data_IF_251992997443
#
_entry.id   IF_251992997443
#
_cell.length_a   1.000
_cell.length_b   1.000
_cell.length_c   1.000
_cell.angle_alpha   90.00
_cell.angle_beta   90.00
_cell.angle_gamma   90.00
#
_symmetry.space_group_name_H-M   'P 1'
#
loop_
_entity.id
_entity.type
_entity.pdbx_description
1 polymer ?
#
# COMPACT_ATOMS: atom_id res chain seq x y z
N UNK A 1 -38.87 -29.57 -14.77
CA UNK A 1 -37.92 -28.14 -14.58
C UNK A 1 -38.88 -26.87 -14.88
N UNK A 2 -39.29 -25.91 -14.52
CA UNK A 2 -40.60 -25.09 -15.42
C UNK A 2 -39.06 -23.67 -16.13
N UNK A 3 -39.87 -24.41 -17.26
CA UNK A 3 -39.40 -22.88 -18.37
C UNK A 3 -38.96 -21.74 -17.95
N UNK A 4 -40.36 -21.11 -17.16
CA UNK A 4 -40.09 -19.96 -16.19
C UNK A 4 -38.20 -19.97 -15.55
N UNK A 5 -37.76 -21.42 -14.71
CA UNK A 5 -37.00 -21.26 -14.37
C UNK A 5 -35.44 -20.91 -14.83
N UNK A 6 -35.53 -22.11 -15.84
CA UNK A 6 -34.72 -22.01 -17.07
C UNK A 6 -34.59 -20.60 -17.82
N UNK A 7 -35.26 -19.44 -17.92
CA UNK A 7 -35.29 -18.12 -18.53
C UNK A 7 -34.80 -17.42 -17.61
N UNK A 8 -34.85 -17.66 -16.13
CA UNK A 8 -34.71 -16.72 -14.52
C UNK A 8 -33.18 -16.88 -14.99
N UNK A 9 -32.57 -18.40 -14.80
CA UNK A 9 -31.00 -18.60 -14.58
C UNK A 9 -30.37 -17.87 -15.64
N UNK A 10 -30.68 -17.62 -17.08
CA UNK A 10 -30.34 -17.21 -18.17
C UNK A 10 -30.30 -15.75 -17.50
N UNK A 11 -31.42 -15.25 -17.34
CA UNK A 11 -31.25 -13.55 -17.11
C UNK A 11 -30.47 -13.36 -15.57
N UNK A 12 -30.06 -14.09 -15.23
CA UNK A 12 -29.33 -13.95 -13.68
C UNK A 12 -27.66 -14.02 -14.33
N UNK A 13 -27.30 -15.41 -15.07
CA UNK A 13 -26.12 -15.41 -15.63
C UNK A 13 -25.31 -13.76 -16.85
N UNK A 14 -26.55 -13.62 -17.55
CA UNK A 14 -26.54 -12.60 -18.63
C UNK A 14 -26.48 -11.12 -17.36
N UNK A 15 -26.97 -10.66 -16.38
CA UNK A 15 -26.64 -9.80 -15.07
C UNK A 15 -25.43 -10.09 -14.52
N UNK A 16 -25.10 -11.63 -14.33
CA UNK A 16 -23.58 -11.51 -13.31
C UNK A 16 -22.33 -11.23 -14.60
N UNK A 17 -23.03 -11.55 -15.89
CA UNK A 17 -21.07 -11.13 -17.19
C UNK A 17 -21.63 -10.25 -17.12
N UNK A 18 -22.98 -9.08 -17.32
CA UNK A 18 -22.74 -7.42 -17.19
C UNK A 18 -21.97 -6.96 -16.22
N UNK A 19 -21.84 -7.82 -14.96
CA UNK A 19 -21.53 -7.15 -13.70
C UNK A 19 -20.14 -7.43 -13.89
N UNK A 20 -19.85 -8.59 -14.29
CA UNK A 20 -18.50 -8.43 -14.38
C UNK A 20 -17.50 -7.44 -15.49
N UNK A 21 -18.18 -7.72 -16.57
CA UNK A 21 -17.72 -6.77 -17.92
C UNK A 21 -17.36 -5.22 -17.31
N UNK A 22 -18.50 -4.64 -16.44
CA UNK A 22 -18.83 -3.36 -15.99
C UNK A 22 -17.27 -3.17 -14.97
N UNK A 23 -17.06 -4.69 -14.50
CA UNK A 23 -15.67 -4.81 -13.32
C UNK A 23 -14.35 -4.78 -14.42
N UNK A 24 -14.34 -5.05 -15.44
CA UNK A 24 -13.13 -5.22 -16.80
C UNK A 24 -12.76 -3.49 -16.79
N UNK A 25 -13.79 -2.63 -16.96
CA UNK A 25 -13.16 -1.54 -17.54
C UNK A 25 -12.56 -0.78 -16.19
N UNK A 26 -13.29 -1.17 -14.83
CA UNK A 26 -12.35 -0.77 -13.68
C UNK A 26 -11.17 -1.37 -13.42
N UNK A 27 -10.23 -2.45 -14.15
CA UNK A 27 -9.28 -3.08 -13.78
C UNK A 27 -8.12 -2.36 -15.13
N UNK A 28 -8.94 -1.68 -16.17
CA UNK A 28 -7.63 -1.13 -16.92
C UNK A 28 -7.55 0.43 -16.05
N UNK A 29 -7.79 0.80 -15.14
CA UNK A 29 -7.17 2.22 -14.11
C UNK A 29 -5.94 1.82 -13.64
N UNK A 30 -5.00 2.83 -13.90
CA UNK A 30 -4.07 2.49 -13.52
C UNK A 30 -3.65 2.47 -11.94
N UNK A 31 -4.68 3.09 -10.96
CA UNK A 31 -4.86 2.81 -9.69
C UNK A 31 -5.07 1.58 -8.94
N UNK A 32 -5.75 0.88 -9.60
CA UNK A 32 -6.20 -0.35 -9.60
C UNK A 32 -5.22 -1.52 -9.76
N UNK A 33 -4.45 -1.35 -10.66
CA UNK A 33 -3.32 -2.20 -10.93
C UNK A 33 -1.88 -1.86 -10.45
N UNK A 34 -1.55 -0.60 -9.74
CA UNK A 34 -0.92 0.03 -8.85
C UNK A 34 -1.17 -0.78 -7.93
N UNK A 35 -2.45 -0.52 -6.97
CA UNK A 35 -2.59 -1.46 -5.45
C UNK A 35 -2.27 -2.91 -5.42
N UNK A 36 -2.86 -3.37 -6.68
CA UNK A 36 -2.56 -4.80 -6.74
C UNK A 36 -0.70 -5.19 -6.89
N UNK A 37 -0.16 -4.55 -7.23
CA UNK A 37 1.54 -4.64 -7.49
C UNK A 37 2.19 -4.39 -6.50
N UNK A 38 1.61 -3.15 -5.58
CA UNK A 38 1.71 -2.82 -4.43
C UNK A 38 1.55 -3.61 -3.33
N UNK A 39 0.24 -4.58 -3.22
CA UNK A 39 0.21 -5.73 -2.16
C UNK A 39 1.12 -6.59 -2.40
N UNK A 40 1.16 -7.02 -3.96
CA UNK A 40 2.39 -8.55 -3.74
C UNK A 40 3.96 -7.67 -3.53
N UNK A 41 3.93 -6.46 -3.73
CA UNK A 41 4.82 -5.97 -3.22
C UNK A 41 5.27 -5.96 -1.02
N UNK A 42 4.38 -5.55 -0.73
CA UNK A 42 4.18 -5.45 0.59
C UNK A 42 4.09 -7.03 1.10
N UNK A 43 3.14 -7.69 0.56
CA UNK A 43 3.70 -9.16 1.32
C UNK A 43 5.30 -9.98 0.72
N UNK A 44 5.76 -9.29 -0.29
CA UNK A 44 7.14 -10.11 -0.21
C UNK A 44 8.09 -9.07 1.16
N UNK A 45 7.87 -8.04 1.16
CA UNK A 45 8.82 -7.02 2.45
C UNK A 45 8.14 -7.80 3.70
N UNK A 46 6.78 -8.71 3.94
CA UNK A 46 6.53 -8.67 4.97
C UNK A 46 7.15 -10.61 5.55
N UNK A 47 7.09 -11.09 4.19
CA UNK A 47 8.00 -12.01 3.82
C UNK A 47 9.78 -12.13 4.38
N UNK A 48 10.12 -11.13 3.85
CA UNK A 48 11.49 -11.11 4.08
C UNK A 48 11.84 -10.50 5.46
N UNK A 49 10.67 -10.08 6.35
CA UNK A 49 11.10 -9.50 7.22
C UNK A 49 11.22 -10.27 8.68
N UNK A 50 11.09 -11.70 8.61
CA UNK A 50 11.16 -12.30 9.40
C UNK A 50 10.89 -14.11 9.05
N UNK A 51 11.64 -14.38 7.83
CA UNK A 51 11.03 -15.63 7.42
C UNK A 51 11.34 -17.13 8.29
N UNK A 52 10.34 -17.75 8.27
CA UNK A 52 11.02 -19.29 9.47
C UNK A 52 11.78 -19.74 8.78
N UNK A 53 12.81 -20.51 10.01
CA UNK A 53 13.98 -21.21 9.41
C UNK A 53 13.15 -22.32 8.35
N UNK A 54 12.40 -23.05 8.69
CA UNK A 54 12.17 -24.06 7.89
C UNK A 54 11.25 -24.22 6.41
N UNK A 55 11.10 -22.36 6.28
CA UNK A 55 10.41 -22.62 4.89
C UNK A 55 11.81 -21.43 4.20
N UNK A 56 12.62 -20.96 5.06
CA UNK A 56 13.76 -20.26 4.14
C UNK A 56 14.55 -21.16 2.81
N UNK A 57 14.93 -22.12 2.79
CA UNK A 57 15.58 -22.85 1.49
C UNK A 57 15.17 -22.66 0.22
N UNK A 58 13.53 -23.17 0.33
CA UNK A 58 12.84 -23.67 -0.58
C UNK A 58 12.00 -22.09 -1.01
N UNK A 59 11.93 -21.00 -0.45
CA UNK A 59 11.03 -19.91 -0.86
C UNK A 59 12.08 -18.35 -0.98
N UNK A 60 12.71 -18.80 -0.20
CA UNK A 60 14.03 -17.43 -0.52
C UNK A 60 14.15 -16.89 -1.85
N UNK A 61 14.33 -17.74 -3.07
CA UNK A 61 14.23 -17.32 -4.02
C UNK A 61 12.98 -16.57 -4.92
N UNK A 62 11.77 -17.02 -4.45
CA UNK A 62 10.76 -16.36 -4.49
C UNK A 62 10.36 -14.53 -3.81
N UNK A 63 11.26 -14.45 -2.67
CA UNK A 63 11.63 -12.86 -2.38
C UNK A 63 12.51 -12.04 -3.29
N UNK A 64 13.73 -12.65 -4.04
CA UNK A 64 14.10 -11.68 -5.08
C UNK A 64 15.68 -11.58 -4.09
N UNK A 65 16.76 -10.98 -4.82
CA UNK A 65 18.28 -10.94 -4.07
C UNK A 65 17.85 -9.45 -3.11
N UNK A 66 17.30 -8.84 -3.78
CA UNK A 66 17.00 -7.75 -2.47
C UNK A 66 15.63 -7.13 -2.77
N UNK A 67 14.73 -7.65 -1.21
CA UNK A 67 13.59 -7.19 -1.52
C UNK A 67 13.03 -5.86 -1.04
N UNK A 68 13.98 -5.24 -0.59
CA UNK A 68 13.97 -3.28 0.03
C UNK A 68 13.93 -2.70 -1.08
N UNK A 69 15.12 -3.07 -1.85
CA UNK A 69 15.48 -2.36 -3.28
C UNK A 69 14.20 -2.78 -4.47
N UNK A 70 14.45 -3.36 -4.29
CA UNK A 70 12.94 -4.05 -5.28
C UNK A 70 11.60 -3.40 -4.51
N UNK A 71 11.44 -3.47 -3.64
CA UNK A 71 10.12 -2.36 -3.26
C UNK A 71 10.11 -1.35 -3.29
N UNK A 72 11.54 -0.44 -2.97
CA UNK A 72 11.61 1.01 -3.49
C UNK A 72 11.55 1.62 -5.30
N UNK A 73 12.26 0.76 -5.45
CA UNK A 73 11.83 1.00 -7.54
C UNK A 73 10.32 0.60 -7.50
N UNK A 74 10.04 -0.55 -6.84
CA UNK A 74 8.21 -0.53 -7.68
C UNK A 74 7.45 1.16 -7.10
N UNK A 75 7.27 0.98 -5.56
CA UNK A 75 6.89 2.26 -4.72
C UNK A 75 7.21 3.75 -6.03
N UNK A 76 8.46 3.60 -6.19
CA UNK A 76 9.00 5.00 -6.96
C UNK A 76 8.24 5.00 -8.29
N UNK A 77 8.30 3.48 -9.17
CA UNK A 77 7.39 3.64 -10.18
C UNK A 77 5.98 4.03 -10.09
N UNK A 78 5.33 3.89 -8.96
CA UNK A 78 4.10 3.72 -8.81
C UNK A 78 3.38 5.33 -8.75
N UNK A 79 4.41 5.84 -7.73
CA UNK A 79 4.57 7.38 -7.33
C UNK A 79 4.57 8.50 -8.36
N UNK A 80 5.25 8.15 -9.27
CA UNK A 80 5.48 8.66 -10.69
C UNK A 80 4.37 8.27 -11.40
N UNK A 81 4.24 7.28 -11.77
CA UNK A 81 2.57 6.87 -12.67
C UNK A 81 1.46 7.47 -12.13
N UNK A 82 1.52 7.76 -10.68
CA UNK A 82 0.13 8.64 -9.95
C UNK A 82 0.40 9.94 -10.21
N UNK A 83 1.43 10.86 -10.17
CA UNK A 83 1.73 12.32 -10.23
C UNK A 83 1.55 12.59 -11.55
N UNK A 84 2.03 11.35 -12.12
CA UNK A 84 0.93 12.07 -13.76
C UNK A 84 0.04 11.50 -14.31
N UNK A 85 -1.27 10.66 -13.51
CA UNK A 85 -2.51 10.71 -13.56
C UNK A 85 -3.11 12.06 -12.58
N UNK A 86 -2.83 12.41 -11.50
CA UNK A 86 -3.17 13.47 -11.22
C UNK A 86 -2.65 14.92 -12.29
N UNK A 87 -1.51 14.95 -12.72
CA UNK A 87 -1.47 16.38 -13.79
C UNK A 87 -2.69 16.44 -14.59
N UNK A 88 -2.88 15.14 -15.21
CA UNK A 88 -3.70 15.08 -16.34
C UNK A 88 -5.27 14.79 -16.31
N UNK A 89 -5.56 14.50 -14.51
CA UNK A 89 -6.19 14.94 -14.05
C UNK A 89 -6.88 16.09 -13.92
N UNK A 90 -6.07 17.11 -13.39
CA UNK A 90 -5.99 18.62 -13.15
C UNK A 90 -6.05 19.10 -14.65
N UNK A 91 -5.30 19.28 -15.42
CA UNK A 91 -5.78 19.45 -16.75
C UNK A 91 -6.75 19.43 -17.64
N UNK A 92 -7.31 17.99 -17.30
CA UNK A 92 -8.88 17.86 -17.70
C UNK A 92 -9.80 18.66 -16.88
N UNK A 93 -10.13 18.84 -15.51
CA UNK A 93 -10.86 19.62 -14.87
C UNK A 93 -10.77 20.72 -14.72
N UNK A 94 -9.25 21.81 -15.52
CA UNK A 94 -9.52 23.33 -15.78
C UNK A 94 -9.86 23.67 -17.12
N UNK A 95 -10.03 22.36 -17.58
CA UNK A 95 -10.33 22.86 -18.85
C UNK A 95 -12.14 22.72 -19.32
N UNK A 96 -12.91 22.51 -18.26
CA UNK A 96 -13.95 21.95 -18.22
C UNK A 96 -14.71 23.41 -17.39
N UNK A 97 -15.90 23.49 -18.26
CA UNK A 97 -16.65 24.87 -17.53
C UNK A 97 -16.75 24.68 -15.82
N UNK A 98 -17.01 25.42 -15.42
CA UNK A 98 -17.11 26.16 -13.57
C UNK A 98 -18.06 26.25 -13.42
N UNK A 99 -18.59 26.08 -12.49
CA UNK A 99 -18.96 25.04 -12.14
C UNK A 99 -19.75 23.90 -12.85
N UNK A 100 -19.51 22.90 -13.12
CA UNK A 100 -20.46 21.56 -13.82
C UNK A 100 -20.50 20.30 -12.71
N UNK A 101 -21.08 18.99 -12.81
CA UNK A 101 -21.07 17.83 -12.41
C UNK A 101 -19.83 16.92 -12.69
N UNK A 102 -19.67 17.18 -13.44
CA UNK A 102 -18.41 16.22 -14.38
C UNK A 102 -16.99 17.26 -13.50
N UNK A 103 -16.76 18.27 -13.46
CA UNK A 103 -15.60 18.70 -13.18
C UNK A 103 -15.55 19.09 -11.31
N UNK A 104 -16.84 18.63 -10.86
CA UNK A 104 -16.69 18.12 -9.04
C UNK A 104 -16.29 16.97 -8.99
N UNK A 105 -16.78 15.84 -10.12
CA UNK A 105 -16.70 14.94 -10.13
C UNK A 105 -14.56 14.43 -10.23
N UNK A 106 -13.93 15.48 -11.36
CA UNK A 106 -12.62 15.00 -11.41
C UNK A 106 -11.89 15.68 -10.13
N UNK A 107 -12.49 16.84 -10.08
CA UNK A 107 -11.61 17.31 -8.40
C UNK A 107 -11.83 16.39 -7.22
N UNK A 108 -12.87 15.77 -7.31
CA UNK A 108 -12.79 14.72 -6.33
C UNK A 108 -11.75 13.44 -6.11
N UNK A 109 -11.77 13.18 -7.27
CA UNK A 109 -11.00 12.17 -7.95
C UNK A 109 -9.60 12.35 -7.90
N UNK A 110 -9.07 13.53 -8.42
CA UNK A 110 -7.89 14.71 -7.85
C UNK A 110 -7.64 14.04 -5.91
N UNK A 111 -8.51 14.85 -5.86
CA UNK A 111 -8.05 14.67 -4.21
C UNK A 111 -7.73 13.08 -3.86
N UNK A 112 -8.55 11.66 -4.16
CA UNK A 112 -8.82 10.89 -3.86
C UNK A 112 -6.90 10.02 -4.21
N UNK A 113 -6.81 10.71 -5.44
CA UNK A 113 -5.44 10.41 -6.21
C UNK A 113 -4.13 11.11 -5.75
N UNK A 114 -4.08 12.27 -4.85
CA UNK A 114 -3.16 12.64 -4.33
C UNK A 114 -3.07 11.99 -3.01
N UNK A 115 -4.22 12.14 -2.60
CA UNK A 115 -4.29 11.15 -0.97
C UNK A 115 -3.94 9.81 -0.81
N UNK A 116 -3.40 9.49 -2.42
CA UNK A 116 -2.79 7.64 -2.77
C UNK A 116 -1.22 8.07 -3.10
N UNK A 117 -0.87 9.48 -3.53
CA UNK A 117 0.37 9.65 -4.03
C UNK A 117 1.22 9.59 -2.15
N UNK A 118 0.83 10.54 -1.49
CA UNK A 118 0.85 11.18 -0.24
C UNK A 118 1.11 9.84 0.71
N UNK A 119 -0.14 8.86 0.70
CA UNK A 119 0.54 7.42 1.25
C UNK A 119 1.48 6.80 0.59
N UNK A 120 1.86 6.74 -0.80
CA UNK A 120 2.97 6.03 -1.03
C UNK A 120 4.22 6.74 -0.73
N UNK A 121 4.25 8.39 -0.22
CA UNK A 121 5.52 9.18 0.11
C UNK A 121 5.81 8.53 1.18
N UNK A 122 4.57 8.31 2.22
CA UNK A 122 5.00 7.60 4.24
C UNK A 122 5.34 6.56 3.45
N UNK A 123 5.05 5.40 2.77
CA UNK A 123 6.09 3.85 2.77
C UNK A 123 6.94 4.24 2.39
N UNK A 124 7.22 4.82 1.15
CA UNK A 124 8.49 4.98 1.16
C UNK A 124 9.55 5.28 1.92
N UNK A 125 9.27 6.09 2.67
CA UNK A 125 9.85 6.64 3.88
C UNK A 125 10.51 5.76 4.89
N UNK A 126 9.62 5.05 4.92
CA UNK A 126 9.77 3.44 5.82
C UNK A 126 10.60 2.61 4.79
N UNK A 127 10.52 2.29 3.59
CA UNK A 127 11.30 1.57 3.00
C UNK A 127 12.56 2.32 2.91
N UNK A 128 12.81 3.39 2.61
CA UNK A 128 13.94 4.45 3.20
C UNK A 128 14.52 4.23 4.40
N UNK A 129 13.71 4.08 5.27
CA UNK A 129 14.62 3.86 6.99
C UNK A 129 15.32 2.25 7.14
N UNK A 130 14.64 1.84 6.63
CA UNK A 130 14.78 0.20 6.71
C UNK A 130 16.26 -0.14 5.30
N UNK A 131 16.34 0.43 4.72
CA UNK A 131 17.46 0.60 3.65
C UNK A 131 18.97 1.54 4.53
N UNK A 132 18.83 2.60 5.85
CA UNK A 132 19.55 2.82 6.63
C UNK A 132 19.71 4.57 5.52
N UNK A 133 18.86 4.83 5.06
CA UNK A 133 19.00 5.61 4.26
C UNK A 133 17.85 6.83 4.79
N UNK A 134 18.13 6.99 6.31
CA UNK A 134 17.19 8.02 7.00
C UNK A 134 17.17 9.30 6.72
N UNK A 135 18.24 10.43 6.06
CA UNK A 135 17.63 11.29 5.44
C UNK A 135 17.17 11.38 4.46
N UNK A 136 17.03 11.16 3.83
CA UNK A 136 16.29 10.78 2.68
C UNK A 136 14.54 10.73 2.66
N UNK A 137 14.52 9.42 3.99
CA UNK A 137 12.81 9.08 4.81
C UNK A 137 12.28 10.50 5.22
N UNK A 138 13.16 11.62 6.40
CA UNK A 138 13.20 12.80 6.91
C UNK A 138 12.71 13.70 6.21
N UNK A 139 13.13 13.64 4.90
CA UNK A 139 12.97 14.90 4.05
C UNK A 139 11.29 15.09 3.16
N UNK A 140 11.39 13.70 3.12
CA UNK A 140 10.20 12.93 2.66
C UNK A 140 8.86 13.65 3.48
N UNK A 141 9.57 12.99 4.66
CA UNK A 141 8.02 13.03 5.82
C UNK A 141 7.83 15.02 6.66
N UNK A 142 9.02 15.53 6.26
CA UNK A 142 9.14 16.78 5.94
C UNK A 142 8.14 17.71 5.55
N UNK A 143 8.23 17.40 3.83
CA UNK A 143 7.55 17.56 2.67
C UNK A 143 5.79 16.82 3.17
N UNK A 144 5.78 16.02 3.57
CA UNK A 144 4.55 15.03 3.84
C UNK A 144 3.52 15.91 4.30
N UNK A 145 4.19 16.75 5.85
CA UNK A 145 3.66 17.21 7.27
C UNK A 145 3.60 18.60 6.58
N UNK A 146 3.48 19.40 5.60
CA UNK A 146 3.33 20.76 5.38
C UNK A 146 2.11 20.54 4.15
N UNK A 147 2.28 19.43 2.87
CA UNK A 147 1.69 19.28 1.79
C UNK A 147 0.48 18.17 1.85
N UNK A 148 -0.05 17.51 3.24
CA UNK A 148 -0.48 16.50 3.10
C UNK A 148 -2.29 17.13 3.15
N UNK A 149 -2.68 16.73 2.58
CA UNK A 149 -4.06 17.09 2.04
C UNK A 149 -5.16 16.05 3.45
N UNK A 150 -4.50 14.94 3.85
CA UNK A 150 -5.16 14.61 5.47
C UNK A 150 -4.07 14.60 6.27
N UNK A 151 -4.68 15.51 7.54
CA UNK A 151 -4.88 15.64 8.60
C UNK A 151 -3.72 14.34 9.36
N UNK A 152 -4.34 13.61 9.18
CA UNK A 152 -3.87 11.91 9.83
C UNK A 152 -2.53 11.45 9.22
N UNK A 153 -2.62 11.94 8.03
CA UNK A 153 -1.10 11.48 7.06
C UNK A 153 0.33 12.98 7.33
N UNK A 154 -0.50 13.90 7.82
CA UNK A 154 0.60 15.27 8.14
C UNK A 154 0.54 14.84 9.42
N UNK A 155 -0.13 14.07 10.29
CA UNK A 155 0.10 13.93 11.87
C UNK A 155 1.32 12.82 11.86
N UNK A 156 0.62 11.60 11.21
CA UNK A 156 1.58 9.99 11.21
C UNK A 156 3.26 10.79 10.50
N UNK A 157 3.41 11.24 9.66
CA UNK A 157 4.48 11.88 8.80
C UNK A 157 5.67 12.66 10.34
N UNK A 158 4.50 13.60 10.82
CA UNK A 158 5.77 14.46 11.99
C UNK A 158 5.94 13.29 13.16
N UNK A 159 4.80 12.52 13.27
CA UNK A 159 5.68 11.05 14.28
C UNK A 159 6.30 10.24 13.74
N UNK A 160 6.57 9.97 12.59
CA UNK A 160 7.56 8.63 11.70
C UNK A 160 8.63 9.82 12.02
N UNK A 161 8.89 11.09 11.37
CA UNK A 161 10.38 12.12 11.57
C UNK A 161 10.69 12.18 13.24
N UNK A 162 9.65 12.27 13.93
CA UNK A 162 9.66 12.37 15.54
C UNK A 162 11.03 10.94 15.88
N UNK A 163 10.00 9.90 15.44
CA UNK A 163 10.38 8.50 15.57
C UNK A 163 11.97 7.84 15.03
N UNK A 164 12.89 8.87 14.20
CA UNK A 164 13.62 8.26 13.83
C UNK A 164 14.71 9.59 14.53
N UNK A 165 14.18 10.72 14.41
CA UNK A 165 15.05 11.70 14.23
C UNK A 165 15.02 12.92 15.75
N UNK A 166 13.75 12.65 16.15
CA UNK A 166 13.79 13.14 17.54
C UNK A 166 13.26 12.63 19.08
N UNK A 167 13.53 11.03 19.41
CA UNK A 167 12.73 10.43 20.33
C UNK A 167 11.88 10.99 21.08
N UNK A 168 12.42 11.47 21.83
CA UNK A 168 12.23 12.88 23.33
C UNK A 168 10.87 13.33 22.74
N UNK A 169 10.77 13.97 21.63
CA UNK A 169 8.88 14.38 20.65
C UNK A 169 7.85 13.63 20.86
N UNK A 170 8.23 11.92 20.69
CA UNK A 170 6.87 11.32 21.01
C UNK A 170 5.87 11.30 21.66
N UNK A 171 6.36 11.60 23.05
CA UNK A 171 5.93 11.71 23.91
C UNK A 171 4.70 12.58 23.79
N UNK A 172 4.80 13.83 23.45
CA UNK A 172 3.75 14.59 23.02
C UNK A 172 2.95 14.59 22.12
N UNK A 173 2.57 13.51 21.05
CA UNK A 173 1.69 12.90 20.31
C UNK A 173 0.54 12.06 21.18
N UNK A 174 -0.38 12.50 20.63
CA UNK A 174 -1.64 11.41 21.35
C UNK A 174 -1.92 10.27 20.66
N UNK A 175 -1.63 8.85 21.65
CA UNK A 175 -2.29 7.68 20.98
C UNK A 175 -1.36 7.35 19.81
N UNK A 176 0.39 7.42 19.97
CA UNK A 176 1.15 7.33 18.61
C UNK A 176 0.68 5.46 17.80
N UNK A 177 0.43 4.99 18.58
CA UNK A 177 0.29 3.92 18.42
C UNK A 177 -1.14 3.52 17.64
N UNK A 178 -2.12 3.80 18.02
CA UNK A 178 -3.36 3.77 16.87
C UNK A 178 -3.45 4.66 15.85
N UNK A 179 -2.66 5.75 15.88
CA UNK A 179 -2.56 6.75 14.53
C UNK A 179 -1.30 5.82 13.77
N UNK A 180 -0.70 4.98 14.20
CA UNK A 180 0.16 3.73 13.15
C UNK A 180 -0.96 2.68 12.82
N UNK A 181 -1.45 2.38 13.16
CA UNK A 181 -2.39 0.96 13.69
C UNK A 181 -3.42 1.35 12.38
N UNK A 182 -4.25 2.84 12.19
CA UNK A 182 -5.12 3.35 11.17
C UNK A 182 -4.77 3.58 9.87
N UNK A 183 -3.40 3.96 9.97
CA UNK A 183 -3.44 4.49 8.82
C UNK A 183 -1.86 3.79 8.01
N UNK A 184 -1.48 2.65 8.60
CA UNK A 184 -0.43 1.97 8.23
C UNK A 184 -0.73 0.51 8.34
N UNK A 185 -0.77 0.01 7.06
CA UNK A 185 -1.16 -1.71 6.48
C UNK A 185 0.22 -2.59 6.24
N UNK A 186 0.30 -3.71 6.55
CA UNK A 186 0.97 -5.17 6.33
C UNK A 186 2.49 -4.33 6.79
N UNK A 187 3.46 -5.09 6.25
CA UNK A 187 4.71 -4.45 6.72
C UNK A 187 5.07 -3.07 7.39
N UNK A 188 4.57 -2.05 6.55
CA UNK A 188 4.97 -0.71 7.23
C UNK A 188 4.70 -0.59 8.63
N UNK A 189 3.36 -1.11 8.97
CA UNK A 189 2.57 -0.83 10.05
C UNK A 189 3.67 -1.22 11.31
N UNK A 190 4.27 -3.09 11.15
CA UNK A 190 4.92 -3.46 11.64
C UNK A 190 6.20 -2.77 12.05
N UNK A 191 6.53 -2.52 10.89
CA UNK A 191 8.10 -1.47 10.72
C UNK A 191 8.04 -0.26 12.38
N UNK A 192 6.87 0.24 11.64
CA UNK A 192 6.98 1.62 12.31
C UNK A 192 6.13 1.74 13.77
N UNK A 193 5.45 0.70 13.92
CA UNK A 193 5.15 -0.17 15.35
C UNK A 193 7.03 -0.69 16.36
N UNK A 194 7.61 -1.16 15.46
CA UNK A 194 8.59 -1.85 16.46
C UNK A 194 9.43 -0.55 16.87
N UNK A 195 10.05 0.61 15.89
CA UNK A 195 10.05 1.73 16.22
C UNK A 195 9.86 2.30 17.04
N UNK A 196 8.62 2.28 17.63
CA UNK A 196 7.85 3.13 18.30
C UNK A 196 8.01 2.23 19.49
N UNK A 197 8.18 1.25 20.06
CA UNK A 197 8.19 0.74 20.94
C UNK A 197 9.52 0.31 21.43
N UNK A 198 10.67 0.81 20.49
CA UNK A 198 12.04 0.65 20.83
C UNK A 198 12.26 1.68 21.51
N UNK A 199 11.95 2.97 20.69
CA UNK A 199 12.09 4.39 21.86
C UNK A 199 11.61 4.68 22.71
N UNK A 200 9.90 3.84 22.59
CA UNK A 200 9.12 3.69 24.03
C UNK A 200 9.67 3.17 25.22
N UNK A 201 11.03 2.10 24.72
CA UNK A 201 11.28 1.17 25.74
C UNK A 201 10.58 -0.29 26.28
N UNK A 202 9.68 -0.47 25.60
CA UNK A 202 8.21 -1.18 25.96
C UNK A 202 8.79 -2.69 25.08
N UNK A 203 9.44 -3.20 26.32
CA UNK A 203 9.81 -4.37 25.93
C UNK A 203 8.53 -5.56 25.84
N UNK A 204 7.39 -5.24 26.75
CA UNK A 204 6.19 -6.89 26.35
C UNK A 204 5.88 -6.44 25.22
N UNK A 205 5.40 -5.22 24.97
CA UNK A 205 4.67 -4.58 23.10
C UNK A 205 5.59 -5.25 21.99
N UNK A 206 6.96 -5.09 22.35
CA UNK A 206 8.23 -5.19 20.95
C UNK A 206 8.39 -6.86 21.13
N UNK A 207 8.41 -7.64 22.28
CA UNK A 207 8.54 -9.05 21.99
C UNK A 207 7.30 -9.59 21.74
N UNK A 208 5.87 -9.21 21.95
CA UNK A 208 4.68 -9.26 21.61
C UNK A 208 4.32 -9.29 19.95
N UNK A 209 5.26 -7.89 19.08
CA UNK A 209 4.86 -7.35 17.89
C UNK A 209 6.12 -8.56 17.61
N UNK A 210 7.09 -8.75 17.58
CA UNK A 210 7.83 -9.43 16.99
C UNK A 210 7.33 -11.12 16.57
N UNK A 211 6.54 -11.87 17.85
CA UNK A 211 5.68 -13.33 17.44
C UNK A 211 4.90 -12.97 16.79
N UNK A 212 3.75 -11.60 16.86
CA UNK A 212 3.09 -11.41 15.46
C UNK A 212 3.61 -11.52 14.02
N UNK A 213 4.71 -10.53 14.44
CA UNK A 213 5.86 -10.88 12.85
C UNK A 213 5.93 -11.70 11.81
N UNK A 214 6.76 -12.47 13.34
CA UNK A 214 6.72 -13.95 12.48
C UNK A 214 5.74 -14.67 11.91
N UNK A 215 4.36 -14.65 12.68
CA UNK A 215 3.35 -15.41 11.81
C UNK A 215 3.04 -14.84 10.71
N UNK A 216 2.95 -13.89 10.76
CA UNK A 216 2.72 -12.89 8.93
C UNK A 216 3.98 -13.28 7.84
N UNK A 217 4.98 -13.13 8.71
CA UNK A 217 5.85 -13.75 7.45
C UNK A 217 5.45 -14.59 6.99
N UNK A 218 5.32 -15.96 7.76
CA UNK A 218 5.08 -17.19 7.43
C UNK A 218 3.45 -17.28 6.30
N UNK A 219 2.43 -16.37 7.20
CA UNK A 219 1.46 -15.99 5.94
C UNK A 219 1.31 -15.70 4.55
N UNK A 220 2.21 -14.43 4.34
CA UNK A 220 3.16 -13.91 3.54
C UNK A 220 3.44 -14.33 2.53
N UNK A 221 4.81 -15.64 3.00
CA UNK A 221 5.16 -16.56 2.25
C UNK A 221 4.58 -17.63 1.53
N UNK A 222 3.12 -17.84 2.65
CA UNK A 222 2.31 -18.90 1.83
C UNK A 222 1.23 -18.31 0.87
N UNK A 223 1.02 -16.91 1.18
CA UNK A 223 0.36 -15.98 0.26
C UNK A 223 1.23 -16.20 -1.04
N UNK A 224 2.39 -15.67 -0.87
CA UNK A 224 3.30 -15.60 -2.04
C UNK A 224 3.30 -16.97 -2.90
N UNK A 225 3.64 -18.15 -2.29
CA UNK A 225 3.18 -19.56 -2.94
C UNK A 225 2.04 -20.03 -3.77
N UNK A 226 0.94 -19.47 -2.76
CA UNK A 226 -0.61 -19.76 -3.90
C UNK A 226 -0.27 -18.81 -5.56
N UNK A 227 0.09 -17.42 -5.24
CA UNK A 227 0.05 -16.64 -5.95
C UNK A 227 0.81 -16.90 -7.26
N UNK A 228 2.11 -17.40 -7.08
CA UNK A 228 3.25 -18.27 -7.87
C UNK A 228 2.94 -19.61 -8.57
N UNK A 229 1.91 -20.15 -7.65
CA UNK A 229 1.52 -21.77 -8.68
C UNK A 229 0.05 -21.98 -8.91
N UNK A 230 -0.19 -20.03 -8.72
CA UNK A 230 -1.36 -20.11 -10.29
C UNK A 230 -0.57 -19.97 -11.81
N UNK A 231 -1.10 -21.11 -12.69
CA UNK A 231 -0.27 -21.28 -14.14
C UNK A 231 -0.99 -19.91 -14.22
N UNK A 232 -0.30 -18.91 -15.06
CA UNK A 232 -0.71 -17.97 -15.87
C UNK A 232 -1.27 -18.57 -16.87
N UNK A 233 -2.42 -18.67 -16.76
CA UNK A 233 -3.21 -19.32 -18.59
C UNK A 233 -3.18 -17.90 -18.85
N UNK A 234 -2.55 -17.26 -19.77
CA UNK A 234 -1.83 -16.07 -20.26
C UNK A 234 -0.87 -15.48 -20.82
N UNK A 235 -0.19 -16.60 -21.00
CA UNK A 235 1.37 -16.68 -22.16
C UNK A 235 0.61 -17.55 -23.27
N UNK A 236 -0.22 -17.17 -23.84
CA UNK A 236 -0.07 -17.80 -25.23
C UNK A 236 -1.02 -17.27 -26.16
N UNK A 237 -0.80 -15.86 -26.86
CA UNK A 237 -1.02 -15.35 -27.80
C UNK A 237 0.43 -14.53 -28.13
N UNK A 238 0.92 -15.05 -28.88
CA UNK A 238 1.97 -14.59 -29.76
C UNK A 238 1.68 -14.63 -31.00
#
# INVERSE_FOLDING_TARGET
MNVKRILLALCTVIVLVRMGLSLSSSYDQPQVQSRLELYQTNLVLMAAADPPAELSEQIVPLLGADPLQTAQQQYERVQTTIAVTVENLTTKANALPAPSAQQQILTNTIVETKSFQQQLDLELGLIETAQGKEAAALERWEALSTEATNPNLAQLSGLLSNLWNSPSAVGTVPNPETLIQEQLLGWFKYQALEQLYTVQQNTDQLASLRGAMTEKSSQALLKLALISALPTMGASWV
#
